data_IF_989683346512
#
_entry.id   IF_989683346512
#
_cell.length_a   1.000
_cell.length_b   1.000
_cell.length_c   1.000
_cell.angle_alpha   90.00
_cell.angle_beta   90.00
_cell.angle_gamma   90.00
#
_symmetry.space_group_name_H-M   'P 1'
#
loop_
_entity.id
_entity.type
_entity.pdbx_description
1 polymer ?
#
# COMPACT_ATOMS: atom_id res chain seq x y z
N UNK A 1 37.28 0.38 21.45
CA UNK A 1 36.24 -0.25 20.96
C UNK A 1 35.02 0.82 20.86
N UNK A 2 34.56 0.77 19.36
CA UNK A 2 33.01 1.23 19.03
C UNK A 2 32.23 0.06 19.46
N UNK A 3 30.97 0.86 20.23
CA UNK A 3 29.96 -0.19 20.04
C UNK A 3 28.64 -0.19 18.85
N UNK A 4 28.76 -1.45 18.51
CA UNK A 4 27.76 -1.42 17.36
C UNK A 4 26.49 -1.20 17.53
N UNK A 5 25.80 -0.77 16.36
CA UNK A 5 24.62 -0.27 16.13
C UNK A 5 23.95 -1.61 16.04
N UNK A 6 22.13 -1.31 15.58
CA UNK A 6 21.33 -2.31 15.58
C UNK A 6 22.15 -3.39 14.54
N UNK A 7 22.06 -4.12 14.45
CA UNK A 7 22.75 -4.94 13.00
C UNK A 7 21.72 -5.40 12.50
N UNK A 8 19.95 -4.96 12.71
CA UNK A 8 19.32 -5.20 11.75
C UNK A 8 19.16 -4.33 10.58
N UNK A 9 19.28 -2.84 10.86
CA UNK A 9 19.98 -2.28 10.02
C UNK A 9 20.60 -2.47 8.40
N UNK A 10 21.37 -3.03 8.88
CA UNK A 10 21.99 -4.27 8.12
C UNK A 10 21.34 -4.46 6.69
N UNK A 11 19.98 -4.77 7.10
CA UNK A 11 19.06 -6.01 6.50
C UNK A 11 18.87 -5.22 5.47
N UNK A 12 18.23 -4.12 5.06
CA UNK A 12 17.54 -3.24 4.25
C UNK A 12 18.32 -1.66 4.07
N UNK A 13 18.49 -1.33 2.80
CA UNK A 13 18.84 0.01 2.24
C UNK A 13 17.95 1.27 2.44
N UNK A 14 18.45 2.03 1.91
CA UNK A 14 17.22 3.33 2.27
C UNK A 14 16.21 3.29 0.85
N UNK A 15 15.27 3.68 0.94
CA UNK A 15 14.20 3.34 -0.27
C UNK A 15 14.71 3.41 -1.36
N UNK A 16 15.13 3.48 -2.33
CA UNK A 16 14.85 3.19 -4.07
C UNK A 16 14.38 3.99 -4.22
N UNK A 17 12.70 4.20 -4.14
CA UNK A 17 11.56 4.88 -4.78
C UNK A 17 11.73 6.17 -4.39
N UNK A 18 12.54 6.70 -3.28
CA UNK A 18 12.43 7.93 -2.67
C UNK A 18 14.04 8.43 -3.63
N UNK A 19 15.22 7.48 -3.42
CA UNK A 19 16.23 7.92 -4.53
C UNK A 19 15.68 8.39 -6.07
N UNK A 20 14.82 7.14 -6.50
CA UNK A 20 14.60 7.95 -7.77
C UNK A 20 13.35 9.01 -7.66
N UNK A 21 12.51 9.74 -7.26
CA UNK A 21 12.12 10.87 -6.92
C UNK A 21 12.78 11.66 -6.67
N UNK A 22 13.48 11.70 -5.44
CA UNK A 22 14.94 12.00 -5.73
C UNK A 22 15.89 12.70 -6.50
N UNK A 23 16.23 12.01 -7.96
CA UNK A 23 16.73 12.01 -8.82
C UNK A 23 16.04 12.70 -9.94
N UNK A 24 14.55 12.60 -10.39
CA UNK A 24 13.50 13.39 -10.61
C UNK A 24 13.52 14.78 -10.66
N UNK A 25 13.64 15.04 -8.91
CA UNK A 25 13.60 16.48 -8.59
C UNK A 25 14.78 17.30 -9.59
N UNK A 26 16.19 16.31 -9.04
CA UNK A 26 17.01 17.40 -9.34
C UNK A 26 17.51 17.27 -10.92
N UNK A 27 16.53 16.66 -11.88
CA UNK A 27 16.62 16.53 -13.07
C UNK A 27 15.78 17.95 -13.88
N UNK A 28 16.52 18.85 -14.60
CA UNK A 28 15.13 19.89 -14.84
C UNK A 28 14.37 19.34 -15.81
N UNK A 29 13.31 19.85 -15.43
CA UNK A 29 12.08 19.67 -16.62
C UNK A 29 11.72 18.21 -16.69
N UNK A 30 12.23 17.15 -15.87
CA UNK A 30 11.79 16.07 -15.93
C UNK A 30 10.37 15.66 -15.54
N UNK A 31 9.48 15.01 -16.19
CA UNK A 31 7.85 14.84 -15.78
C UNK A 31 8.29 13.23 -14.67
N UNK A 32 7.90 13.54 -13.63
CA UNK A 32 7.50 12.44 -12.62
C UNK A 32 6.29 11.99 -12.77
N UNK A 33 6.25 10.31 -12.81
CA UNK A 33 5.60 9.24 -12.25
C UNK A 33 5.41 8.48 -11.45
N UNK A 34 6.57 8.61 -10.58
CA UNK A 34 6.93 7.95 -9.32
C UNK A 34 5.84 8.23 -8.04
N UNK A 35 5.29 8.79 -8.01
CA UNK A 35 4.79 9.55 -6.76
C UNK A 35 3.53 8.52 -6.59
N UNK A 36 3.53 8.39 -5.08
CA UNK A 36 2.51 7.16 -4.57
C UNK A 36 1.67 7.95 -3.92
N UNK A 37 1.36 8.76 -3.86
CA UNK A 37 0.07 9.86 -3.57
C UNK A 37 -0.69 10.65 -4.15
N UNK A 38 -2.01 10.77 -3.91
CA UNK A 38 -3.06 11.27 -4.64
C UNK A 38 -2.58 12.89 -4.98
N UNK A 39 -2.82 12.93 -6.40
CA UNK A 39 -2.58 14.40 -6.94
C UNK A 39 -3.59 15.45 -6.72
N UNK A 40 -4.36 15.21 -6.03
CA UNK A 40 -5.78 15.87 -5.44
C UNK A 40 -5.53 16.54 -4.32
N UNK A 41 -6.16 17.81 -3.55
CA UNK A 41 -5.79 18.13 -2.51
C UNK A 41 -6.74 17.70 -1.17
N UNK A 42 -6.33 17.52 -0.10
CA UNK A 42 -7.44 17.33 0.61
C UNK A 42 -8.67 17.64 0.56
N UNK A 43 -9.82 17.42 0.52
CA UNK A 43 -11.36 18.01 0.13
C UNK A 43 -11.75 18.74 1.25
N UNK A 44 -11.84 20.38 0.99
CA UNK A 44 -12.07 22.06 1.99
C UNK A 44 -13.00 21.52 2.61
N UNK A 45 -13.63 20.56 2.91
CA UNK A 45 -15.09 20.65 4.14
C UNK A 45 -14.14 19.64 4.58
N UNK A 46 -13.56 19.24 4.63
CA UNK A 46 -12.48 18.07 5.88
C UNK A 46 -11.45 19.22 6.68
N UNK A 47 -10.84 19.88 5.47
CA UNK A 47 -9.45 20.82 6.07
C UNK A 47 -10.58 21.69 7.43
N UNK A 48 -11.56 22.31 6.38
CA UNK A 48 -12.16 23.68 7.42
C UNK A 48 -12.81 23.07 8.58
N UNK A 49 -12.47 21.92 9.29
CA UNK A 49 -12.96 21.06 10.21
C UNK A 49 -11.31 20.99 11.43
N UNK A 50 -10.49 20.79 10.54
CA UNK A 50 -9.20 21.73 11.65
C UNK A 50 -8.93 22.98 11.89
N UNK A 51 -9.50 23.69 10.92
CA UNK A 51 -9.00 25.00 11.63
C UNK A 51 -10.37 25.08 12.79
N UNK A 52 -11.15 24.79 12.57
CA UNK A 52 -12.05 24.88 13.68
C UNK A 52 -11.79 24.35 15.06
N UNK A 53 -10.99 22.68 15.28
CA UNK A 53 -10.46 22.32 16.08
C UNK A 53 -9.47 23.05 16.84
N UNK A 54 -8.37 23.57 16.09
CA UNK A 54 -7.47 24.42 16.40
C UNK A 54 -7.55 25.66 17.12
N UNK A 55 -9.04 26.21 16.43
CA UNK A 55 -9.31 27.48 16.94
C UNK A 55 -10.29 27.25 18.54
N UNK A 56 -11.05 26.24 18.50
CA UNK A 56 -11.25 25.51 19.70
C UNK A 56 -10.29 24.90 20.80
N UNK A 57 -9.38 25.15 20.82
CA UNK A 57 -7.99 24.82 21.85
C UNK A 57 -8.35 23.04 21.91
N UNK A 58 -8.77 22.40 21.18
CA UNK A 58 -8.84 20.74 21.37
C UNK A 58 -7.24 20.82 20.29
N UNK A 59 -6.62 20.69 21.25
CA UNK A 59 -4.90 20.38 21.29
C UNK A 59 -3.83 19.71 22.51
N UNK A 60 -4.84 18.99 23.21
CA UNK A 60 -4.64 17.90 24.32
C UNK A 60 -4.59 16.63 24.01
N UNK A 61 -4.10 15.84 25.11
CA UNK A 61 -3.77 14.19 24.24
C UNK A 61 -5.23 13.74 24.49
N UNK A 62 -5.65 13.15 23.83
CA UNK A 62 -7.13 12.12 23.55
C UNK A 62 -6.65 11.07 23.82
N UNK A 63 -7.84 9.66 24.29
CA UNK A 63 -7.51 8.60 24.35
C UNK A 63 -6.58 8.13 23.62
N UNK A 64 -5.58 7.04 23.96
CA UNK A 64 -4.19 6.78 22.96
C UNK A 64 -4.95 5.73 22.06
N UNK A 65 -6.14 4.86 22.13
CA UNK A 65 -6.66 4.23 20.68
C UNK A 65 -6.81 5.14 19.94
N UNK A 66 -7.45 6.13 19.94
CA UNK A 66 -8.41 7.35 19.57
C UNK A 66 -9.88 7.76 20.04
N UNK A 67 -10.44 8.62 19.93
CA UNK A 67 -11.74 9.03 20.58
C UNK A 67 -13.01 7.84 19.83
N UNK A 68 -13.79 7.86 21.17
CA UNK A 68 -14.82 6.99 20.68
C UNK A 68 -16.10 6.70 19.80
N UNK A 69 -15.88 8.49 19.65
CA UNK A 69 -16.69 8.91 17.77
C UNK A 69 -16.05 8.71 16.83
N UNK A 70 -14.62 8.80 16.97
CA UNK A 70 -13.87 8.00 15.41
C UNK A 70 -13.86 6.33 15.67
N UNK A 71 -13.34 6.38 16.47
CA UNK A 71 -13.12 4.43 16.31
C UNK A 71 -15.02 3.93 16.59
N UNK A 72 -16.25 4.23 16.47
CA UNK A 72 -17.49 4.16 16.66
C UNK A 72 -17.45 4.15 14.84
N UNK A 73 -17.09 5.35 14.44
CA UNK A 73 -17.31 5.99 13.14
C UNK A 73 -16.67 4.61 12.44
N UNK A 74 -15.21 4.26 12.52
CA UNK A 74 -14.51 3.32 12.05
C UNK A 74 -15.20 1.54 12.04
N UNK A 75 -16.00 1.80 13.20
CA UNK A 75 -16.10 0.35 13.39
C UNK A 75 -17.61 0.32 12.50
N UNK A 76 -18.47 1.31 12.17
CA UNK A 76 -19.57 1.17 11.26
C UNK A 76 -18.84 1.15 9.94
N UNK A 77 -18.08 1.67 9.30
CA UNK A 77 -17.59 2.10 8.20
C UNK A 77 -16.74 0.97 7.61
N UNK A 78 -16.17 0.12 8.75
CA UNK A 78 -15.45 -1.44 8.55
C UNK A 78 -16.70 -2.61 8.45
N UNK A 79 -17.92 -2.14 9.44
CA UNK A 79 -19.11 -3.01 9.09
C UNK A 79 -19.98 -3.09 8.13
N UNK A 80 -20.27 -2.06 7.55
CA UNK A 80 -20.71 -1.95 6.12
C UNK A 80 -20.10 -2.15 4.81
N UNK A 81 -18.86 -2.99 5.34
CA UNK A 81 -18.01 -3.33 4.00
C UNK A 81 -17.55 -5.05 4.49
N UNK A 82 -18.65 -5.55 5.49
CA UNK A 82 -18.30 -7.11 6.06
C UNK A 82 -17.05 -7.20 6.71
N UNK A 83 -16.66 -6.05 7.31
CA UNK A 83 -16.03 -6.89 8.91
C UNK A 83 -17.36 -6.92 10.01
N UNK A 84 -17.38 -7.78 10.73
CA UNK A 84 -18.09 -7.60 12.02
C UNK A 84 -17.23 -7.20 13.17
N UNK A 85 -17.07 -6.00 13.22
CA UNK A 85 -16.12 -5.35 14.58
C UNK A 85 -17.24 -4.29 15.14
N UNK A 86 -16.24 -4.09 16.62
CA UNK A 86 -17.17 -2.80 17.72
C UNK A 86 -15.89 -1.90 17.36
N UNK A 87 -16.41 -0.61 18.15
CA UNK A 87 -15.21 0.31 18.66
C UNK A 87 -13.86 -0.11 19.40
N UNK A 88 -14.20 -1.30 20.37
CA UNK A 88 -13.00 -1.65 21.22
C UNK A 88 -12.28 -2.52 20.62
N UNK A 89 -12.38 -2.69 19.19
CA UNK A 89 -11.52 -3.73 17.91
C UNK A 89 -10.66 -2.20 16.98
N UNK A 90 -10.66 -1.26 16.95
CA UNK A 90 -10.64 -0.26 16.71
C UNK A 90 -9.26 0.62 17.41
N UNK A 91 -8.03 0.91 16.68
CA UNK A 91 -6.84 1.45 17.04
C UNK A 91 -7.03 2.34 15.79
N UNK A 92 -7.01 3.88 16.20
CA UNK A 92 -6.26 4.85 15.49
C UNK A 92 -5.29 5.19 15.22
N UNK A 93 -4.12 5.40 14.17
CA UNK A 93 -3.09 5.47 14.26
C UNK A 93 -2.12 6.14 13.21
N UNK A 94 -1.09 6.44 13.36
CA UNK A 94 -0.53 7.57 12.53
C UNK A 94 -0.26 6.98 11.33
N UNK A 95 -1.03 6.84 10.12
CA UNK A 95 -1.20 6.02 9.30
C UNK A 95 -1.20 4.90 9.20
N UNK A 96 -1.08 4.26 7.70
CA UNK A 96 -1.55 2.77 7.42
C UNK A 96 0.14 2.21 7.94
N UNK A 97 1.10 3.11 7.63
CA UNK A 97 2.67 2.39 8.23
C UNK A 97 2.95 2.19 9.67
N UNK A 98 2.33 3.41 10.52
CA UNK A 98 2.32 2.89 12.24
C UNK A 98 1.37 1.34 12.47
N UNK A 99 0.04 1.61 11.64
CA UNK A 99 -0.70 0.47 12.10
C UNK A 99 -0.12 -1.02 11.29
N UNK A 100 0.84 -1.35 10.44
CA UNK A 100 1.04 -2.05 9.96
C UNK A 100 2.44 -2.49 11.17
N UNK A 101 2.62 -1.90 11.63
CA UNK A 101 4.36 -1.69 12.43
C UNK A 101 3.88 -2.15 13.64
N UNK A 102 2.88 -1.50 14.22
CA UNK A 102 2.39 -1.44 15.35
C UNK A 102 1.75 -3.47 15.56
N UNK A 103 1.25 -3.61 14.43
CA UNK A 103 0.48 -5.41 14.17
C UNK A 103 1.80 -6.15 14.45
N UNK A 104 2.84 -5.76 13.67
CA UNK A 104 4.22 -6.89 13.36
C UNK A 104 5.07 -6.47 14.93
N UNK A 105 5.20 -5.67 15.35
CA UNK A 105 5.01 -5.33 16.47
C UNK A 105 4.51 -6.64 17.68
N UNK A 106 3.63 -6.40 17.92
CA UNK A 106 2.64 -7.16 18.68
C UNK A 106 2.44 -8.67 18.17
N UNK A 107 2.97 -8.96 17.03
CA UNK A 107 2.59 -10.15 16.77
C UNK A 107 3.75 -11.76 16.73
N UNK A 108 4.59 -10.46 16.42
CA UNK A 108 6.58 -10.93 15.72
C UNK A 108 6.85 -11.50 16.76
N UNK A 109 8.23 -12.59 17.19
CA UNK A 109 8.87 -12.87 17.66
C UNK A 109 10.24 -13.04 16.81
N UNK A 110 11.32 -12.49 17.09
CA UNK A 110 12.46 -13.00 16.38
C UNK A 110 12.65 -14.56 15.97
N UNK A 111 13.40 -14.56 14.21
CA UNK A 111 12.95 -15.56 13.61
C UNK A 111 11.57 -16.31 12.98
N UNK A 112 10.21 -15.78 13.55
CA UNK A 112 8.86 -15.91 12.60
C UNK A 112 8.95 -15.30 11.55
N UNK A 113 8.36 -16.28 11.02
CA UNK A 113 7.89 -15.51 8.91
C UNK A 113 6.53 -15.05 8.66
N UNK A 114 7.26 -14.24 7.52
CA UNK A 114 6.18 -13.13 7.35
C UNK A 114 6.24 -13.87 5.56
N UNK A 115 4.91 -14.49 4.94
CA UNK A 115 4.75 -14.77 3.85
C UNK A 115 4.41 -13.10 3.06
N UNK A 116 4.98 -12.41 2.04
CA UNK A 116 4.75 -11.53 1.28
C UNK A 116 4.41 -11.82 0.16
N UNK A 117 3.22 -11.42 -0.90
CA UNK A 117 3.28 -11.71 -1.94
C UNK A 117 3.90 -10.39 -2.57
N UNK A 118 4.86 -11.07 -3.92
CA UNK A 118 5.29 -10.36 -4.11
C UNK A 118 4.86 -10.02 -5.73
N UNK A 119 5.23 -9.31 -6.79
CA UNK A 119 5.32 -7.56 -6.14
C UNK A 119 4.80 -7.09 -5.07
N UNK A 120 5.15 -6.18 -4.21
CA UNK A 120 4.51 -5.62 -2.80
C UNK A 120 5.17 -4.20 -2.74
N UNK A 121 4.89 -3.65 -1.54
CA UNK A 121 5.33 -2.63 -0.83
C UNK A 121 6.72 -2.83 0.02
N UNK A 122 7.56 -2.01 -0.51
CA UNK A 122 8.44 -2.46 0.41
C UNK A 122 8.39 -2.58 1.88
N UNK A 123 7.98 -1.58 2.26
CA UNK A 123 7.72 -1.74 4.11
C UNK A 123 7.18 -2.91 4.73
N UNK A 124 6.35 -3.87 4.29
CA UNK A 124 5.97 -5.08 4.80
C UNK A 124 7.43 -6.01 5.16
N UNK A 125 8.43 -5.88 3.98
CA UNK A 125 9.87 -6.56 4.15
C UNK A 125 10.71 -5.71 5.23
N UNK A 126 10.87 -4.19 5.01
CA UNK A 126 11.52 -3.61 5.85
C UNK A 126 11.19 -4.13 7.46
N UNK A 127 9.50 -4.02 7.96
CA UNK A 127 8.88 -4.15 8.60
C UNK A 127 9.36 -5.27 9.50
N UNK A 128 9.13 -6.72 9.28
CA UNK A 128 9.17 -8.01 9.31
C UNK A 128 10.96 -7.83 9.94
N UNK A 129 11.75 -7.46 8.63
CA UNK A 129 13.40 -7.28 9.11
C UNK A 129 13.34 -6.50 10.54
N UNK A 130 13.08 -5.27 10.61
CA UNK A 130 12.91 -4.82 11.66
C UNK A 130 12.94 -5.58 13.03
N UNK A 131 11.74 -5.97 12.66
CA UNK A 131 11.16 -7.28 13.71
C UNK A 131 11.87 -8.39 13.97
N UNK A 132 13.07 -8.64 13.70
CA UNK A 132 14.01 -10.03 13.56
C UNK A 132 13.48 -11.05 12.80
N UNK A 133 11.73 -10.84 12.03
CA UNK A 133 11.38 -11.70 11.37
C UNK A 133 12.29 -12.53 9.87
N UNK A 134 11.95 -12.97 9.91
CA UNK A 134 12.06 -13.75 8.08
C UNK A 134 10.83 -13.82 7.31
N UNK A 135 11.63 -13.13 6.39
CA UNK A 135 10.58 -12.39 5.02
C UNK A 135 11.01 -13.99 4.12
N UNK A 136 9.44 -14.70 3.97
CA UNK A 136 9.22 -15.57 3.29
C UNK A 136 8.57 -14.95 1.92
N UNK A 137 9.33 -14.33 0.54
CA UNK A 137 8.65 -13.94 -0.32
C UNK A 137 7.68 -15.16 -1.32
N UNK A 138 6.47 -14.98 -1.78
CA UNK A 138 6.11 -15.46 -2.97
C UNK A 138 5.40 -14.28 -3.92
N UNK A 139 6.23 -14.87 -5.29
CA UNK A 139 6.20 -14.85 -6.28
C UNK A 139 5.19 -14.77 -7.04
N UNK A 140 4.06 -13.78 -7.34
CA UNK A 140 2.95 -13.34 -8.24
C UNK A 140 3.01 -13.35 -9.86
N UNK A 141 4.19 -13.00 -9.92
CA UNK A 141 4.41 -12.07 -11.37
C UNK A 141 4.15 -13.16 -12.54
N UNK A 142 4.25 -14.81 -11.84
CA UNK A 142 4.46 -15.93 -13.10
C UNK A 142 2.71 -16.21 -13.00
N UNK A 143 1.86 -15.53 -12.31
CA UNK A 143 0.53 -16.03 -12.54
C UNK A 143 -0.77 -14.81 -12.51
N UNK A 144 0.04 -13.60 -13.16
CA UNK A 144 -1.47 -12.47 -13.25
C UNK A 144 -1.16 -11.84 -11.91
N UNK A 145 -0.24 -12.10 -11.20
CA UNK A 145 0.01 -11.15 -10.10
C UNK A 145 -1.33 -11.68 -8.60
N UNK A 146 -1.81 -13.16 -8.99
CA UNK A 146 -2.40 -13.70 -8.23
C UNK A 146 -1.82 -15.20 -7.37
N UNK A 147 -2.24 -15.10 -6.11
CA UNK A 147 -1.41 -16.45 -5.56
C UNK A 147 -2.05 -17.34 -5.92
N UNK A 148 -1.17 -18.39 -6.24
CA UNK A 148 -0.97 -20.09 -6.68
C UNK A 148 -0.75 -20.16 -5.03
N UNK A 149 -2.23 -21.33 -5.00
CA UNK A 149 -2.07 -22.20 -3.99
C UNK A 149 -0.88 -22.86 -3.77
N UNK A 150 -0.15 -23.77 -4.77
CA UNK A 150 0.33 -24.90 -4.51
C UNK A 150 1.87 -24.08 -4.31
N UNK A 151 2.16 -23.39 -4.94
CA UNK A 151 3.46 -22.22 -4.19
C UNK A 151 3.16 -21.66 -3.08
N UNK A 152 1.57 -21.39 -2.62
CA UNK A 152 1.99 -21.07 -1.12
C UNK A 152 2.01 -21.57 -0.18
N UNK A 153 0.96 -23.01 -0.53
CA UNK A 153 1.53 -24.16 0.45
C UNK A 153 2.85 -24.53 0.34
N UNK A 154 3.42 -24.59 -0.35
CA UNK A 154 5.40 -24.35 -0.37
C UNK A 154 6.03 -23.94 0.53
N UNK A 155 5.64 -22.42 0.64
CA UNK A 155 6.05 -21.39 2.08
C UNK A 155 5.81 -21.74 3.02
N UNK A 156 4.65 -22.52 3.45
CA UNK A 156 4.40 -22.49 4.62
C UNK A 156 5.27 -23.72 5.70
N UNK A 157 5.48 -22.68 6.82
CA UNK A 157 6.57 -23.67 8.10
C UNK A 157 5.52 -23.55 9.16
N UNK A 158 6.00 -24.56 9.86
CA UNK A 158 5.82 -24.17 11.55
C UNK A 158 6.44 -22.81 12.32
N UNK A 159 6.83 -21.99 11.38
CA UNK A 159 7.40 -20.70 11.66
C UNK A 159 6.80 -19.45 10.71
N UNK A 160 5.58 -20.24 10.36
CA UNK A 160 4.78 -18.94 9.49
C UNK A 160 3.82 -18.37 10.71
N UNK A 161 3.97 -17.12 10.55
CA UNK A 161 3.59 -16.25 11.58
C UNK A 161 2.15 -15.23 11.07
N UNK A 162 2.39 -14.84 9.99
CA UNK A 162 1.48 -13.67 9.22
C UNK A 162 1.82 -13.97 7.56
N UNK A 163 0.62 -13.79 6.72
CA UNK A 163 0.45 -13.44 5.57
C UNK A 163 0.16 -11.88 5.54
N UNK A 164 0.52 -11.27 4.26
CA UNK A 164 0.21 -9.62 3.99
C UNK A 164 -0.58 -9.92 3.00
N UNK A 165 -1.67 -9.48 2.62
CA UNK A 165 -2.27 -9.58 1.22
C UNK A 165 -2.94 -7.20 1.39
N UNK A 166 -2.73 -7.31 0.56
CA UNK A 166 -2.78 -5.57 -0.14
C UNK A 166 -3.62 -5.92 -1.46
N UNK A 167 -5.12 -5.53 -1.43
CA UNK A 167 -5.84 -5.41 -2.70
C UNK A 167 -7.10 -4.38 -2.71
N UNK A 168 -6.88 -3.55 -3.64
CA UNK A 168 -6.01 -3.30 -5.04
C UNK A 168 -4.65 -2.97 -4.24
N UNK A 169 -3.30 -3.77 -5.22
CA UNK A 169 -1.81 -4.26 -4.65
C UNK A 169 -0.95 -2.97 -5.29
N UNK A 170 -0.39 -1.98 -4.70
CA UNK A 170 0.97 -1.08 -5.07
C UNK A 170 2.10 -2.31 -5.29
N UNK A 171 2.36 -2.43 -6.44
CA UNK A 171 2.53 -1.94 -7.25
C UNK A 171 1.77 -2.07 -8.69
N UNK A 172 1.19 -3.01 -8.62
CA UNK A 172 0.30 -4.27 -9.63
C UNK A 172 -0.77 -3.09 -9.88
N UNK A 173 -1.83 -2.47 -9.15
CA UNK A 173 -3.24 -2.61 -9.33
C UNK A 173 -3.89 -3.63 -9.27
N UNK A 174 -3.88 -4.74 -9.00
CA UNK A 174 -4.43 -5.97 -9.10
C UNK A 174 -5.37 -6.09 -7.84
N UNK A 175 -6.43 -6.69 -7.87
CA UNK A 175 -7.40 -7.23 -6.81
C UNK A 175 -7.46 -8.25 -7.01
N UNK A 176 -7.48 -9.37 -5.80
CA UNK A 176 -7.26 -10.94 -5.54
C UNK A 176 -8.71 -11.47 -6.04
N UNK A 177 -8.33 -12.45 -6.44
CA UNK A 177 -9.52 -13.11 -6.85
C UNK A 177 -9.52 -13.96 -5.30
N UNK A 178 -11.47 -14.44 -6.01
CA UNK A 178 -11.84 -15.25 -4.08
C UNK A 178 -10.75 -16.71 -4.60
N UNK A 179 -10.15 -17.27 -5.91
CA UNK A 179 -9.81 -18.44 -5.38
C UNK A 179 -8.03 -18.26 -4.83
N UNK A 180 -7.74 -16.82 -4.63
CA UNK A 180 -6.71 -16.64 -4.23
C UNK A 180 -6.83 -16.42 -3.32
N UNK A 181 -7.95 -15.92 -2.18
CA UNK A 181 -8.12 -15.90 -1.26
C UNK A 181 -8.62 -17.00 -0.41
N UNK A 182 -8.89 -17.73 -1.02
CA UNK A 182 -10.11 -19.18 -0.42
C UNK A 182 -8.33 -20.18 -0.80
N UNK A 183 -7.65 -20.19 -1.31
CA UNK A 183 -5.88 -20.58 -0.72
C UNK A 183 -5.79 -20.24 0.26
N UNK A 184 -5.23 -18.88 0.70
CA UNK A 184 -4.83 -18.37 2.01
C UNK A 184 -5.93 -18.60 2.99
N UNK A 185 -6.83 -18.61 3.15
CA UNK A 185 -8.07 -18.86 3.91
C UNK A 185 -7.81 -20.07 4.70
N UNK A 186 -7.50 -21.31 3.70
CA UNK A 186 -7.51 -23.11 4.02
C UNK A 186 -6.62 -23.48 4.53
N UNK A 187 -5.14 -22.64 4.20
CA UNK A 187 -4.16 -22.75 4.57
C UNK A 187 -3.88 -21.86 6.37
N UNK A 188 -4.76 -21.14 6.16
CA UNK A 188 -4.29 -19.95 7.95
C UNK A 188 -5.50 -21.09 8.48
N UNK A 189 -6.85 -21.60 8.15
CA UNK A 189 -7.27 -22.43 9.03
C UNK A 189 -6.79 -23.76 9.46
N UNK A 190 -6.03 -24.38 8.57
CA UNK A 190 -5.23 -25.71 8.93
C UNK A 190 -3.39 -25.29 9.84
N UNK A 191 -3.11 -24.43 9.48
CA UNK A 191 -1.49 -23.84 9.66
C UNK A 191 -2.10 -22.54 10.96
N UNK A 192 -2.79 -21.80 11.50
CA UNK A 192 -2.85 -21.06 12.40
C UNK A 192 -2.49 -19.54 12.19
N UNK A 193 -1.91 -19.50 11.20
CA UNK A 193 -1.34 -18.08 10.81
C UNK A 193 -2.28 -16.77 10.60
N UNK A 194 -1.26 -15.90 10.93
CA UNK A 194 -2.45 -14.35 11.00
C UNK A 194 -2.33 -14.26 9.16
N UNK A 195 -3.49 -12.95 9.03
CA UNK A 195 -3.61 -12.30 7.63
C UNK A 195 -3.87 -11.28 8.05
N UNK A 196 -2.60 -10.12 7.67
CA UNK A 196 -3.18 -9.00 7.56
C UNK A 196 -3.25 -8.30 6.57
N UNK A 197 -4.56 -7.62 6.31
CA UNK A 197 -5.11 -7.42 5.06
C UNK A 197 -5.22 -5.65 4.58
N UNK A 198 -4.13 -5.56 4.29
CA UNK A 198 -3.87 -3.83 3.69
C UNK A 198 -5.05 -3.16 2.89
N UNK A 199 -5.71 -2.75 3.45
CA UNK A 199 -7.09 -2.52 2.44
C UNK A 199 -7.15 -0.62 2.15
N UNK A 200 -5.76 -0.21 2.32
CA UNK A 200 -5.94 1.51 1.93
C UNK A 200 -6.31 1.88 0.48
N UNK A 201 -6.24 0.64 -0.78
CA UNK A 201 -6.74 1.17 -1.62
C UNK A 201 -8.24 1.16 -2.21
N UNK A 202 -9.08 -0.01 -1.29
CA UNK A 202 -10.05 -0.53 -1.80
C UNK A 202 -11.33 0.46 -2.37
N UNK A 203 -11.19 1.64 -1.49
CA UNK A 203 -12.18 2.49 -2.00
C UNK A 203 -11.77 3.03 -3.01
N UNK A 204 -10.56 2.53 -4.24
CA UNK A 204 -9.94 3.20 -5.18
C UNK A 204 -9.99 2.00 -6.12
N UNK A 205 -11.02 1.06 -5.78
CA UNK A 205 -11.06 0.25 -6.79
C UNK A 205 -11.98 0.05 -8.18
N UNK A 206 -11.97 -0.19 -9.05
CA UNK A 206 -13.13 0.52 -10.50
C UNK A 206 -13.65 -1.42 -10.72
N UNK A 207 -13.73 -1.95 -10.08
CA UNK A 207 -14.38 -3.41 -10.98
C UNK A 207 -15.42 -3.31 -9.39
N UNK A 208 -16.50 -3.90 -9.56
CA UNK A 208 -17.72 -3.66 -8.74
C UNK A 208 -17.59 -4.85 -7.62
N UNK A 209 -17.06 -5.95 -7.90
CA UNK A 209 -17.22 -6.60 -6.77
C UNK A 209 -15.33 -6.96 -6.50
N UNK A 210 -15.29 -6.11 -5.29
CA UNK A 210 -14.23 -6.66 -4.75
C UNK A 210 -14.05 -7.73 -3.44
N UNK A 211 -13.32 -8.76 -3.57
CA UNK A 211 -14.02 -9.84 -2.51
C UNK A 211 -12.75 -9.00 -1.35
N UNK A 212 -12.98 -9.49 -0.25
CA UNK A 212 -12.58 -9.20 0.65
C UNK A 212 -12.69 -10.36 2.05
N UNK A 213 -11.40 -10.55 2.26
CA UNK A 213 -10.90 -11.46 3.29
C UNK A 213 -11.73 -11.80 4.66
N UNK A 214 -11.79 -10.60 5.42
CA UNK A 214 -12.84 -10.55 6.42
C UNK A 214 -14.48 -11.24 6.33
N UNK A 215 -14.91 -10.37 5.22
CA UNK A 215 -15.98 -10.53 4.60
C UNK A 215 -16.60 -12.24 3.97
N UNK A 216 -15.90 -12.91 3.42
CA UNK A 216 -15.53 -14.01 3.01
C UNK A 216 -15.55 -15.07 4.31
N UNK A 217 -14.24 -15.03 5.02
CA UNK A 217 -14.10 -16.26 5.89
C UNK A 217 -14.33 -15.05 7.37
N UNK A 218 -15.35 -14.83 7.86
CA UNK A 218 -15.71 -14.44 8.81
C UNK A 218 -15.27 -15.50 10.26
N UNK A 219 -15.08 -16.36 10.01
CA UNK A 219 -14.85 -17.61 10.93
C UNK A 219 -13.09 -17.91 11.31
N UNK A 220 -12.14 -16.74 10.09
CA UNK A 220 -10.99 -16.73 10.68
C UNK A 220 -10.83 -15.21 11.50
N UNK A 221 -11.89 -14.69 11.62
CA UNK A 221 -12.00 -13.05 12.25
C UNK A 221 -11.03 -12.99 13.33
N UNK A 222 -10.91 -14.15 14.06
CA UNK A 222 -10.03 -14.02 15.62
C UNK A 222 -8.03 -13.24 15.43
N UNK A 223 -8.19 -13.75 13.71
CA UNK A 223 -6.54 -13.84 13.41
C UNK A 223 -6.60 -13.23 11.85
N UNK A 224 -7.95 -12.72 11.78
CA UNK A 224 -7.50 -10.97 10.92
C UNK A 224 -7.37 -9.85 11.31
N UNK A 225 -6.59 -9.31 10.50
CA UNK A 225 -6.35 -7.80 10.48
C UNK A 225 -6.34 -7.16 9.89
N UNK A 226 -7.05 -6.04 9.96
CA UNK A 226 -7.22 -5.14 8.65
C UNK A 226 -6.27 -3.83 9.29
N UNK A 227 -5.67 -3.28 8.42
CA UNK A 227 -4.94 -2.05 7.97
C UNK A 227 -5.55 -1.03 7.31
N UNK A 228 -5.71 -0.06 7.49
CA UNK A 228 -6.50 0.81 6.90
C UNK A 228 -6.01 2.49 6.62
N UNK A 229 -6.15 3.04 6.18
CA UNK A 229 -5.88 4.73 5.79
C UNK A 229 -6.53 5.74 5.80
N UNK A 230 -6.80 7.12 5.80
CA UNK A 230 -7.16 8.36 5.51
C UNK A 230 -6.25 8.60 3.69
N UNK A 231 -4.98 8.19 3.74
CA UNK A 231 -4.08 8.55 3.07
C UNK A 231 -4.59 8.78 1.44
N UNK A 232 -4.92 8.05 1.04
CA UNK A 232 -5.35 7.68 -0.17
C UNK A 232 -6.86 7.70 -0.96
N UNK A 233 -7.81 7.22 -0.19
CA UNK A 233 -9.55 7.55 -0.86
C UNK A 233 -9.57 9.21 -0.74
N UNK A 234 -9.37 10.21 0.89
CA UNK A 234 -9.16 11.17 0.76
C UNK A 234 -8.52 12.40 0.85
N UNK A 235 -7.11 12.04 -0.14
CA UNK A 235 -6.23 12.37 -0.40
C UNK A 235 -5.20 13.52 0.51
N UNK A 236 -5.06 12.60 2.05
CA UNK A 236 -4.98 12.89 3.32
C UNK A 236 -3.50 12.13 3.84
N UNK A 237 -2.68 12.56 2.89
CA UNK A 237 -1.44 11.63 2.89
C UNK A 237 -0.33 12.24 4.09
N UNK A 238 -0.53 13.63 3.96
CA UNK A 238 0.67 14.15 4.77
C UNK A 238 -0.32 14.51 6.30
N UNK A 239 -1.60 14.01 6.65
CA UNK A 239 -2.15 13.76 8.20
C UNK A 239 -1.57 12.90 8.99
N UNK A 240 -1.33 12.16 8.07
CA UNK A 240 -1.05 10.93 8.91
C UNK A 240 -2.18 10.04 9.65
N UNK A 241 -2.96 9.55 9.33
CA UNK A 241 -4.57 9.42 9.94
C UNK A 241 -4.62 7.76 9.31
N UNK A 242 -4.76 6.58 9.82
CA UNK A 242 -4.81 5.36 9.62
C UNK A 242 -5.60 4.36 11.10
N UNK A 243 -5.48 3.46 10.66
CA UNK A 243 -6.41 2.30 11.74
C UNK A 243 -5.90 1.13 11.51
N UNK A 244 -6.19 0.33 12.25
CA UNK A 244 -6.80 -1.42 12.64
C UNK A 244 -7.47 -1.93 12.68
N UNK A 245 -8.16 -2.26 12.58
CA UNK A 245 -9.32 -3.16 12.77
C UNK A 245 -9.14 -4.40 13.24
N UNK A 246 -9.73 -5.38 14.27
CA UNK A 246 -8.98 -6.58 14.63
C UNK A 246 -10.27 -7.21 15.53
N UNK A 247 -9.67 -8.64 15.97
CA UNK A 247 -10.44 -8.88 17.45
C UNK A 247 -10.36 -8.11 18.22
N UNK A 248 -10.91 -7.96 19.65
CA UNK A 248 -10.89 -6.97 20.72
C UNK A 248 -9.50 -7.37 21.62
N UNK A 249 -9.35 -8.37 21.71
CA UNK A 249 -7.96 -9.05 22.31
C UNK A 249 -7.27 -8.26 21.69
N UNK A 250 -6.82 -8.52 20.43
CA UNK A 250 -5.63 -8.09 19.69
C UNK A 250 -5.58 -6.86 19.40
N UNK A 251 -6.90 -6.12 18.99
CA UNK A 251 -6.66 -4.59 19.48
C UNK A 251 -6.47 -4.19 20.72
N UNK A 252 -6.32 -4.46 21.56
CA UNK A 252 -6.06 -4.07 22.88
C UNK A 252 -4.54 -4.23 23.20
N UNK A 253 -3.99 -5.14 22.54
CA UNK A 253 -2.27 -5.58 22.37
C UNK A 253 -1.79 -4.70 21.88
N UNK A 254 -1.83 -4.51 20.41
CA UNK A 254 -2.00 -3.80 19.42
C UNK A 254 -1.88 -2.28 19.97
N UNK A 255 -2.94 -1.47 20.91
CA UNK A 255 -3.01 -0.41 21.48
C UNK A 255 -2.05 -0.31 22.58
N UNK A 256 -1.35 -1.18 23.12
CA UNK A 256 -0.57 -0.95 23.81
C UNK A 256 0.82 -0.48 23.36
N UNK A 257 1.29 -1.47 22.41
CA UNK A 257 2.18 -0.88 21.50
C UNK A 257 2.30 0.55 20.41
N UNK A 258 0.94 0.32 20.81
CA UNK A 258 0.82 1.77 19.51
C UNK A 258 1.17 2.94 20.51
N UNK A 259 0.40 3.05 21.88
CA UNK A 259 0.63 3.73 23.29
C UNK A 259 2.29 4.17 23.24
N UNK A 260 3.05 3.55 23.20
CA UNK A 260 4.17 3.34 23.63
C UNK A 260 5.13 3.55 22.35
N UNK A 261 4.80 3.89 20.94
CA UNK A 261 5.07 3.93 19.73
C UNK A 261 4.41 5.65 19.95
N UNK A 262 3.34 6.30 20.23
CA UNK A 262 3.30 7.20 19.64
C UNK A 262 2.45 8.54 20.05
N UNK A 263 2.14 7.86 21.72
CA UNK A 263 1.25 7.90 22.80
C UNK A 263 -0.45 8.07 21.87
N UNK A 264 -0.96 8.90 21.35
CA UNK A 264 -1.25 9.16 20.74
C UNK A 264 -1.92 9.72 19.09
N UNK A 265 -2.82 9.66 17.94
CA UNK A 265 -3.10 10.82 16.91
C UNK A 265 -3.80 11.60 17.76
N UNK A 266 -3.06 12.88 16.91
CA UNK A 266 -3.31 14.30 17.38
C UNK A 266 -4.97 14.53 17.46
N UNK A 267 -5.61 14.91 18.56
CA UNK A 267 -7.26 15.16 18.65
C UNK A 267 -7.65 16.26 17.95
N UNK A 268 -7.60 17.03 17.12
CA UNK A 268 -7.95 18.19 16.40
C UNK A 268 -8.00 17.51 14.87
N UNK A 269 -7.27 16.12 14.63
CA UNK A 269 -7.81 16.16 13.38
C UNK A 269 -8.37 15.22 13.23
N UNK A 270 -9.25 14.13 14.56
CA UNK A 270 -10.09 13.19 14.69
C UNK A 270 -11.84 13.53 14.38
N UNK A 271 -12.25 14.37 14.71
CA UNK A 271 -13.46 14.93 13.77
C UNK A 271 -13.58 15.09 12.87
N UNK A 272 -12.36 15.41 11.96
CA UNK A 272 -12.01 15.76 10.34
C UNK A 272 -12.04 14.27 9.70
N UNK A 273 -11.61 13.57 10.57
CA UNK A 273 -11.69 12.13 10.36
C UNK A 273 -12.94 11.11 10.29
N UNK A 274 -13.94 11.27 11.38
CA UNK A 274 -14.92 11.03 11.46
C UNK A 274 -16.34 11.71 10.37
N UNK A 275 -15.98 12.87 9.85
CA UNK A 275 -16.54 13.59 8.41
C UNK A 275 -16.02 12.76 7.61
N UNK A 276 -14.59 12.88 7.34
CA UNK A 276 -13.94 12.12 6.20
C UNK A 276 -14.36 10.74 5.94
N UNK A 277 -15.03 9.67 6.55
CA UNK A 277 -16.05 8.81 6.56
C UNK A 277 -16.95 8.78 5.32
N UNK A 278 -17.61 9.85 5.88
CA UNK A 278 -19.18 10.19 5.23
C UNK A 278 -18.84 10.40 3.96
N UNK A 279 -17.39 11.56 3.28
CA UNK A 279 -17.33 11.95 2.20
C UNK A 279 -17.06 11.04 0.67
N UNK A 280 -17.61 11.95 0.07
CA UNK A 280 -18.05 11.09 -1.46
C UNK A 280 -16.39 10.77 -2.20
N UNK A 281 -16.10 10.04 -1.97
CA UNK A 281 -14.65 9.99 -3.07
C UNK A 281 -15.12 9.10 -4.48
N UNK A 282 -16.39 8.89 -5.26
CA UNK A 282 -16.61 8.53 -6.01
C UNK A 282 -15.70 9.61 -6.99
N UNK A 283 -15.73 10.72 -7.42
CA UNK A 283 -15.25 11.63 -8.44
C UNK A 283 -13.63 11.28 -8.08
N UNK A 284 -13.06 11.02 -7.35
CA UNK A 284 -11.56 10.90 -7.21
C UNK A 284 -11.41 9.18 -8.19
N UNK A 285 -12.37 8.72 -7.45
CA UNK A 285 -12.05 7.51 -8.29
C UNK A 285 -12.24 7.26 -9.83
N UNK A 286 -13.41 7.77 -9.47
CA UNK A 286 -13.68 8.22 -11.38
C UNK A 286 -12.29 8.84 -12.29
N UNK A 287 -11.71 10.01 -11.66
CA UNK A 287 -10.67 10.34 -12.18
C UNK A 287 -9.66 9.54 -12.31
N UNK A 288 -9.27 8.86 -11.08
CA UNK A 288 -7.70 8.14 -12.08
C UNK A 288 -8.56 6.63 -12.77
N UNK A 289 -9.75 6.21 -12.50
CA UNK A 289 -10.50 4.97 -13.79
C UNK A 289 -10.07 5.72 -15.00
N UNK A 290 -10.14 7.05 -15.52
CA UNK A 290 -9.86 7.78 -16.43
C UNK A 290 -8.47 7.70 -17.24
N UNK A 291 -7.67 8.34 -16.24
CA UNK A 291 -6.47 8.31 -16.09
C UNK A 291 -5.51 7.13 -16.25
N UNK A 292 -6.46 5.92 -15.82
CA UNK A 292 -6.33 4.58 -15.90
C UNK A 292 -5.84 4.09 -17.49
N UNK A 293 -7.21 4.49 -18.19
CA UNK A 293 -7.21 4.42 -19.63
C UNK A 293 -6.56 5.20 -20.16
N UNK A 294 -5.84 6.49 -20.08
CA UNK A 294 -4.92 6.98 -20.78
C UNK A 294 -3.47 6.41 -20.81
N UNK A 295 -3.06 5.54 -19.77
CA UNK A 295 -2.39 4.74 -19.33
C UNK A 295 -1.67 3.60 -20.33
N UNK A 296 -2.99 2.99 -20.09
CA UNK A 296 -3.50 1.62 -20.72
C UNK A 296 -3.19 1.71 -22.46
N UNK A 297 -3.76 2.55 -22.85
CA UNK A 297 -3.84 3.40 -24.76
C UNK A 297 -2.38 3.35 -24.87
N UNK A 298 -1.98 4.35 -23.89
CA UNK A 298 -0.45 4.61 -24.11
C UNK A 298 0.41 3.33 -24.14
N UNK A 299 0.27 2.42 -23.33
CA UNK A 299 1.16 1.31 -23.55
C UNK A 299 1.46 0.39 -24.41
N UNK A 300 0.00 -0.08 -24.46
CA UNK A 300 -0.88 -0.77 -25.73
C UNK A 300 -0.02 0.08 -27.17
N UNK A 301 -0.03 1.06 -27.10
CA UNK A 301 1.10 1.88 -28.28
C UNK A 301 2.10 1.57 -28.19
N UNK A 302 2.52 1.40 -27.13
CA UNK A 302 4.06 1.02 -26.73
C UNK A 302 4.25 -0.67 -26.56
N UNK A 303 3.39 -1.57 -27.32
CA UNK A 303 3.13 -2.74 -27.11
C UNK A 303 4.10 -3.31 -25.93
N UNK A 304 3.93 -2.31 -24.51
CA UNK A 304 4.65 -2.54 -23.23
C UNK A 304 3.32 -3.94 -22.66
N UNK A 305 3.73 -4.97 -22.32
CA UNK A 305 2.82 -6.19 -21.85
C UNK A 305 2.35 -5.79 -20.28
N UNK A 306 1.23 -5.26 -19.78
CA UNK A 306 0.59 -4.90 -18.87
C UNK A 306 -0.70 -6.11 -17.97
N UNK A 307 -0.58 -6.13 -17.01
CA UNK A 307 -1.87 -6.87 -16.37
C UNK A 307 -2.47 -5.62 -16.30
N UNK A 308 -4.05 -5.50 -16.59
CA UNK A 308 -4.78 -4.07 -16.61
C UNK A 308 -5.25 -4.03 -15.00
N UNK A 309 -4.93 -2.48 -14.24
CA UNK A 309 -4.75 -2.53 -12.97
C UNK A 309 -6.31 -2.31 -13.05
N UNK A 310 -7.08 -3.02 -11.90
CA UNK A 310 -8.66 -2.97 -11.10
C UNK A 310 -8.51 -1.95 -10.27
N UNK A 311 -7.74 -1.42 -9.52
CA UNK A 311 -7.32 -0.31 -8.87
C UNK A 311 -6.31 0.32 -8.38
N UNK A 312 -5.96 1.38 -7.42
CA UNK A 312 -5.26 2.16 -7.08
C UNK A 312 -4.82 2.84 -7.85
N UNK A 313 -3.44 3.46 -8.26
CA UNK A 313 -3.42 4.07 -9.10
C UNK A 313 -1.62 4.05 -9.93
N UNK A 314 -1.70 3.07 -10.22
CA UNK A 314 -0.52 2.22 -10.60
C UNK A 314 -0.94 1.83 -11.77
N UNK A 315 0.31 1.29 -12.49
CA UNK A 315 0.60 0.39 -13.69
C UNK A 315 2.08 -0.25 -13.56
N UNK A 316 1.99 -1.79 -14.11
CA UNK A 316 3.21 -2.00 -13.52
C UNK A 316 3.33 -2.79 -14.64
N UNK A 317 3.42 -1.98 -16.24
CA UNK A 317 4.00 -3.25 -17.41
C UNK A 317 5.41 -3.76 -17.48
N UNK A 318 5.42 -5.15 -17.93
CA UNK A 318 7.06 -5.38 -18.21
C UNK A 318 7.85 -5.16 -18.92
N UNK A 319 8.85 -4.78 -18.77
CA UNK A 319 10.38 -4.25 -19.92
C UNK A 319 11.36 -5.57 -20.25
N UNK A 320 10.46 -6.62 -20.29
CA UNK A 320 11.52 -7.85 -20.04
C UNK A 320 12.54 -7.99 -21.28
N UNK A 321 11.54 -7.16 -22.11
CA UNK A 321 11.89 -7.53 -23.67
C UNK A 321 13.47 -6.42 -23.98
N UNK A 322 13.52 -5.78 -23.12
CA UNK A 322 14.98 -4.98 -23.15
C UNK A 322 16.07 -5.53 -22.26
N UNK A 323 17.17 -5.52 -22.57
CA UNK A 323 18.43 -6.01 -21.85
C UNK A 323 19.03 -4.65 -20.82
N UNK A 324 17.75 -4.13 -20.28
CA UNK A 324 18.41 -4.01 -19.41
C UNK A 324 18.14 -3.93 -17.55
N UNK A 325 18.56 -3.47 -16.90
CA UNK A 325 17.44 -4.05 -15.66
C UNK A 325 16.35 -2.84 -15.24
N UNK A 326 15.51 -2.54 -14.24
CA UNK A 326 14.99 -1.93 -13.95
C UNK A 326 15.23 -0.61 -13.61
N UNK A 327 16.10 -0.64 -12.60
CA UNK A 327 17.17 0.57 -12.03
C UNK A 327 18.05 1.29 -13.39
N UNK A 328 18.58 0.74 -14.34
CA UNK A 328 19.35 1.09 -15.51
C UNK A 328 18.14 1.73 -16.51
N UNK A 329 16.99 0.99 -16.79
CA UNK A 329 16.19 1.71 -17.45
C UNK A 329 15.68 2.49 -16.73
N UNK A 330 14.68 2.79 -15.84
CA UNK A 330 14.81 3.81 -15.10
C UNK A 330 15.73 5.22 -14.83
N UNK A 331 17.19 4.70 -14.83
CA UNK A 331 17.97 6.00 -15.00
C UNK A 331 17.71 6.70 -15.95
N UNK A 332 17.94 5.78 -17.11
CA UNK A 332 18.26 6.19 -18.56
C UNK A 332 16.95 7.01 -18.92
N UNK A 333 15.70 6.58 -18.72
CA UNK A 333 14.50 7.24 -18.59
C UNK A 333 14.79 8.67 -18.34
N UNK A 334 15.05 8.94 -17.20
CA UNK A 334 15.35 10.40 -15.93
C UNK A 334 16.27 11.27 -16.87
N UNK A 335 17.59 10.41 -17.45
CA UNK A 335 18.82 11.45 -17.68
C UNK A 335 17.99 11.77 -18.86
N UNK A 336 18.10 10.68 -19.97
CA UNK A 336 17.86 11.21 -21.48
C UNK A 336 16.61 11.42 -22.09
N UNK A 337 15.75 11.52 -21.69
CA UNK A 337 14.49 11.46 -21.61
C UNK A 337 13.04 12.36 -20.80
N UNK A 338 13.86 12.53 -19.69
CA UNK A 338 13.03 13.65 -18.69
C UNK A 338 12.03 12.73 -18.06
N UNK A 339 11.49 11.59 -18.09
CA UNK A 339 10.77 10.66 -17.33
C UNK A 339 11.13 9.96 -16.44
N UNK A 340 10.37 10.00 -15.02
CA UNK A 340 10.41 9.45 -13.71
C UNK A 340 9.68 8.28 -13.47
N UNK A 341 9.87 6.78 -13.75
CA UNK A 341 9.32 5.84 -13.21
C UNK A 341 10.12 5.22 -11.84
N UNK A 342 9.51 4.18 -11.22
CA UNK A 342 10.03 3.13 -10.33
C UNK A 342 10.75 2.06 -10.60
N UNK A 343 11.70 1.11 -10.07
CA UNK A 343 12.19 0.50 -10.74
C UNK A 343 11.14 -1.06 -9.95
N UNK A 344 11.24 -1.84 -10.97
CA UNK A 344 10.48 -2.93 -10.30
C UNK A 344 10.86 -3.94 -8.76
N UNK A 345 12.16 -4.22 -8.99
CA UNK A 345 13.35 -4.26 -8.05
C UNK A 345 13.60 -4.12 -6.80
N UNK A 346 12.64 -2.89 -6.75
CA UNK A 346 12.17 -2.15 -5.39
C UNK A 346 10.51 -2.88 -4.84
N UNK A 347 9.95 -3.65 -5.81
CA UNK A 347 8.59 -3.87 -5.08
C UNK A 347 9.02 -5.73 -5.17
N UNK A 348 10.33 -6.47 -5.50
CA UNK A 348 10.61 -7.74 -5.50
C UNK A 348 10.36 -8.27 -7.06
N UNK A 349 10.08 -7.29 -7.99
CA UNK A 349 10.04 -7.51 -9.59
C UNK A 349 10.41 -7.26 -10.47
N UNK A 350 12.20 -7.84 -10.68
CA UNK A 350 12.99 -7.19 -11.70
C UNK A 350 12.38 -7.50 -12.90
N UNK A 351 12.48 -6.69 -14.03
CA UNK A 351 12.04 -6.58 -15.19
C UNK A 351 10.95 -6.39 -15.43
N UNK A 352 10.59 -5.27 -14.47
CA UNK A 352 9.41 -4.20 -14.73
C UNK A 352 9.35 -3.07 -14.20
N UNK A 353 8.37 -1.99 -14.22
CA UNK A 353 8.58 -0.63 -13.53
C UNK A 353 6.83 -0.27 -13.37
N UNK A 354 6.69 0.89 -12.25
CA UNK A 354 5.76 0.91 -11.66
C UNK A 354 5.51 2.39 -12.67
N UNK A 355 4.51 2.94 -13.03
CA UNK A 355 4.07 4.23 -13.55
C UNK A 355 2.75 4.67 -12.57
N UNK A 356 3.31 5.65 -12.06
CA UNK A 356 2.16 6.10 -10.94
C UNK A 356 1.14 7.18 -12.12
N UNK A 357 -0.41 7.10 -12.01
CA UNK A 357 -1.33 7.79 -12.61
C UNK A 357 -2.00 8.90 -12.09
N UNK A 358 -1.56 9.06 -10.65
CA UNK A 358 -1.74 10.02 -9.78
C UNK A 358 -1.76 11.91 -10.14
N UNK A 359 -0.29 11.84 -11.16
CA UNK A 359 0.02 12.36 -11.71
C UNK A 359 -1.32 13.79 -12.69
N UNK A 360 -1.35 15.15 -12.76
CA UNK A 360 -2.25 15.75 -13.73
C UNK A 360 -2.16 14.71 -15.24
N UNK A 361 -3.42 15.49 -15.52
CA UNK A 361 -3.28 14.86 -16.95
C UNK A 361 -2.89 15.39 -18.09
N UNK A 362 -1.60 16.51 -18.10
CA UNK A 362 -0.70 17.07 -18.40
C UNK A 362 0.38 16.15 -18.31
N UNK A 363 0.93 16.25 -17.17
CA UNK A 363 2.26 15.79 -17.06
C UNK A 363 1.98 14.44 -17.36
N UNK A 364 0.79 13.72 -17.24
CA UNK A 364 0.61 12.05 -17.56
C UNK A 364 1.25 11.91 -18.82
N UNK A 365 0.13 12.72 -19.78
CA UNK A 365 0.21 12.83 -21.40
C UNK A 365 1.51 13.02 -21.54
N UNK A 366 2.07 13.94 -20.99
CA UNK A 366 3.43 13.99 -21.99
C UNK A 366 4.26 13.13 -21.26
N UNK A 367 4.86 12.89 -19.81
CA UNK A 367 5.11 11.38 -19.42
C UNK A 367 5.07 10.41 -20.16
N UNK A 368 4.11 10.16 -20.92
CA UNK A 368 3.89 8.76 -21.25
C UNK A 368 4.40 8.99 -22.65
N UNK A 369 4.66 10.10 -23.59
CA UNK A 369 5.09 10.79 -24.90
C UNK A 369 6.70 10.38 -25.04
N UNK A 370 7.34 10.67 -23.93
CA UNK A 370 8.64 10.61 -23.66
C UNK A 370 8.89 8.93 -22.85
N UNK A 371 8.28 8.57 -22.43
CA UNK A 371 8.34 7.15 -22.64
C UNK A 371 8.42 6.39 -23.57
N UNK A 372 7.32 6.98 -24.39
CA UNK A 372 7.30 6.20 -26.18
C UNK A 372 8.51 6.57 -26.47
N UNK A 373 8.78 7.42 -26.78
CA UNK A 373 10.20 7.31 -27.42
C UNK A 373 11.35 7.18 -26.78
N UNK A 374 11.51 6.95 -25.60
CA UNK A 374 12.52 5.78 -25.09
C UNK A 374 11.78 4.43 -25.72
N UNK A 375 11.10 4.05 -25.62
CA UNK A 375 10.86 2.51 -25.41
C UNK A 375 11.02 2.42 -27.17
N UNK A 376 10.66 3.08 -27.98
CA UNK A 376 11.33 3.04 -29.46
C UNK A 376 12.90 3.38 -29.58
N UNK A 377 13.84 4.32 -29.13
CA UNK A 377 14.84 4.57 -29.15
C UNK A 377 15.72 3.05 -28.50
N UNK A 378 15.30 2.40 -27.84
CA UNK A 378 16.00 1.56 -27.19
C UNK A 378 15.60 -0.17 -28.08
N UNK A 379 14.79 -0.17 -28.91
CA UNK A 379 14.10 -0.76 -29.57
C UNK A 379 15.30 -0.76 -30.97
N UNK A 380 15.45 0.29 -31.58
CA UNK A 380 16.42 1.04 -32.33
C UNK A 380 17.71 0.46 -32.05
N UNK A 381 18.06 0.46 -30.74
CA UNK A 381 19.65 0.40 -30.04
C UNK A 381 19.60 -1.14 -30.56
N UNK A 382 18.94 -2.12 -29.98
CA UNK A 382 18.51 -3.62 -30.91
C UNK A 382 18.29 -4.12 -32.02
N UNK A 383 18.42 -3.49 -32.84
CA UNK A 383 18.26 -3.96 -34.10
C UNK A 383 19.84 -3.42 -34.70
#
# INVERSE_FOLDING_TARGET
MSLSRNTTLELFKPSGIRRFSALAAATPGCISLTIGEPGEDTPAPICNLVDRELAAGNTHYPPNVGTLELREAIAAWESARGMKVGPDGIVVTVGAAEAISATMLTLMNPGDEVIIPEPAYLVYRTLCQLNRGVVVPLDTSTNHFQIDPEQLKSKISDKTKLIVLTSPNNPTGCVYTKESLDAVANLAREHGFYVMCDDVYRELAYVEDVPRFVELYPDLSDRCIVTNSFSKPWAMTGWRLGWVATSNELAADIGKVHAQLVASVPSFLQPAAVYALSYDVTPMRTNYKNRRQIVLSALAEMNLPVEEPEGAFYAFPSIKEFSLDSEAFCERAIKEFGVALVPGVFFGAEGYVRISYAASDKNLTEGLSRLKTFVNTLREEQN
#
